data_IF_382393244042
#
_entry.id   IF_382393244042
#
_cell.length_a   1.000
_cell.length_b   1.000
_cell.length_c   1.000
_cell.angle_alpha   90.00
_cell.angle_beta   90.00
_cell.angle_gamma   90.00
#
_symmetry.space_group_name_H-M   'P 1'
#
loop_
_entity.id
_entity.type
_entity.pdbx_description
1 polymer ?
#
# COMPACT_ATOMS: atom_id res chain seq x y z
N UNK A 1 -11.59 13.45 -24.01
CA UNK A 1 -11.81 11.72 -24.34
C UNK A 1 -10.52 11.12 -23.95
N UNK A 2 -10.60 10.55 -22.45
CA UNK A 2 -9.39 9.39 -21.99
C UNK A 2 -9.43 8.26 -22.85
N UNK A 3 -8.12 7.72 -23.40
CA UNK A 3 -8.66 6.10 -23.89
C UNK A 3 -8.87 5.24 -22.92
N UNK A 4 -8.61 5.77 -21.62
CA UNK A 4 -8.95 4.83 -20.25
C UNK A 4 -10.77 4.94 -20.45
N UNK A 5 -11.12 5.76 -20.40
CA UNK A 5 -12.70 6.16 -20.62
C UNK A 5 -13.77 5.30 -21.98
N UNK A 6 -12.64 4.68 -22.56
CA UNK A 6 -13.13 3.75 -23.59
C UNK A 6 -13.17 2.25 -23.72
N UNK A 7 -12.41 1.82 -22.43
CA UNK A 7 -12.37 0.43 -21.27
C UNK A 7 -13.50 0.19 -21.03
N UNK A 8 -14.17 -0.64 -20.87
CA UNK A 8 -15.88 -1.46 -20.31
C UNK A 8 -15.39 -1.27 -18.86
N UNK A 9 -14.55 -2.19 -18.97
CA UNK A 9 -13.66 -2.82 -17.37
C UNK A 9 -13.63 -1.39 -16.41
N UNK A 10 -12.89 -0.31 -16.73
CA UNK A 10 -12.55 0.99 -16.26
C UNK A 10 -13.92 1.69 -16.05
N UNK A 11 -14.58 1.48 -16.91
CA UNK A 11 -15.80 1.76 -16.66
C UNK A 11 -16.55 1.44 -15.61
N UNK A 12 -17.05 0.15 -15.70
CA UNK A 12 -17.60 -0.84 -14.79
C UNK A 12 -17.03 -0.63 -13.22
N UNK A 13 -15.46 -0.71 -13.29
CA UNK A 13 -14.99 -0.39 -11.90
C UNK A 13 -15.53 1.13 -11.25
N UNK A 14 -15.47 1.88 -11.97
CA UNK A 14 -15.89 3.49 -11.26
C UNK A 14 -17.40 3.66 -11.64
N UNK A 15 -18.36 2.77 -11.70
CA UNK A 15 -19.51 3.01 -11.57
C UNK A 15 -19.93 2.59 -10.26
N UNK A 16 -20.30 3.09 -9.53
CA UNK A 16 -21.45 2.62 -8.40
C UNK A 16 -22.33 1.90 -8.28
N UNK A 17 -23.09 1.50 -9.24
CA UNK A 17 -24.32 1.01 -9.53
C UNK A 17 -23.99 -0.25 -10.58
N UNK A 18 -22.67 -0.26 -10.55
CA UNK A 18 -22.58 -1.49 -11.44
C UNK A 18 -22.22 -2.88 -10.38
N UNK A 19 -23.17 -4.07 -10.69
CA UNK A 19 -22.91 -4.92 -9.59
C UNK A 19 -22.55 -6.02 -10.04
N UNK A 20 -21.46 -6.78 -9.81
CA UNK A 20 -21.14 -8.23 -10.61
C UNK A 20 -22.01 -9.09 -10.99
N UNK A 21 -22.91 -9.80 -12.02
CA UNK A 21 -23.91 -10.52 -12.19
C UNK A 21 -22.95 -12.09 -11.40
N UNK A 22 -21.70 -12.05 -11.56
CA UNK A 22 -21.03 -13.26 -11.09
C UNK A 22 -21.47 -13.87 -9.92
N UNK A 23 -21.42 -12.70 -9.08
CA UNK A 23 -20.78 -12.39 -7.42
C UNK A 23 -21.68 -11.31 -6.66
N UNK A 24 -22.27 -10.21 -7.22
CA UNK A 24 -22.66 -9.44 -6.26
C UNK A 24 -21.98 -8.38 -5.58
N UNK A 25 -20.89 -8.26 -6.05
CA UNK A 25 -19.43 -7.17 -5.64
C UNK A 25 -19.80 -6.05 -6.20
N UNK A 26 -20.00 -4.61 -6.04
CA UNK A 26 -19.36 -3.77 -6.23
C UNK A 26 -18.17 -3.01 -5.92
N UNK A 27 -17.34 -1.93 -6.55
CA UNK A 27 -16.53 -1.70 -6.06
C UNK A 27 -16.45 0.08 -6.13
N UNK A 28 -17.02 0.69 -7.02
CA UNK A 28 -17.50 1.85 -6.94
C UNK A 28 -15.89 3.19 -7.25
N UNK A 29 -14.73 2.74 -7.50
CA UNK A 29 -13.55 3.35 -7.67
C UNK A 29 -12.33 2.33 -7.52
N UNK A 30 -11.25 2.78 -7.71
CA UNK A 30 -9.89 2.21 -7.26
C UNK A 30 -9.86 1.72 -5.67
N UNK A 31 -9.43 0.72 -5.54
CA UNK A 31 -9.08 -0.23 -4.09
C UNK A 31 -8.20 -0.08 -3.46
N UNK A 32 -7.91 0.53 -2.76
CA UNK A 32 -6.91 0.92 -1.62
C UNK A 32 -6.53 -0.70 -0.76
N UNK A 33 -5.07 -0.72 -0.89
CA UNK A 33 -4.68 -2.17 -0.27
C UNK A 33 -3.69 -2.15 0.94
N UNK A 34 -3.88 -2.14 2.04
CA UNK A 34 -3.24 -2.78 3.28
C UNK A 34 -2.81 -3.63 3.31
N UNK A 35 -1.55 -4.03 3.58
CA UNK A 35 -0.95 -5.57 4.16
C UNK A 35 -0.99 -5.41 5.91
N UNK A 36 -1.95 -6.58 6.02
CA UNK A 36 -2.37 -6.78 7.56
C UNK A 36 -0.76 -6.64 8.41
N UNK A 37 0.32 -7.27 7.96
CA UNK A 37 1.53 -7.58 8.71
C UNK A 37 2.89 -7.78 8.08
N UNK A 38 4.09 -7.12 8.20
CA UNK A 38 5.28 -7.27 7.71
C UNK A 38 4.96 -9.09 6.86
N UNK A 39 6.00 -9.35 5.85
CA UNK A 39 6.07 -10.86 5.54
C UNK A 39 6.40 -12.03 6.26
N UNK A 40 7.65 -11.47 6.96
CA UNK A 40 8.11 -11.57 7.88
C UNK A 40 7.36 -12.52 9.51
N UNK A 41 6.71 -11.77 9.44
CA UNK A 41 5.83 -11.79 10.82
C UNK A 41 4.93 -12.86 11.30
N UNK A 42 5.46 -13.94 12.00
CA UNK A 42 5.19 -15.15 12.32
C UNK A 42 3.86 -15.82 12.96
N UNK A 43 3.10 -14.84 13.84
CA UNK A 43 1.94 -15.17 13.98
C UNK A 43 0.87 -14.55 13.83
N UNK A 44 -0.11 -14.58 14.41
CA UNK A 44 -1.35 -14.18 14.09
C UNK A 44 -1.43 -11.94 13.87
N UNK A 45 -1.96 -12.24 12.48
CA UNK A 45 -2.63 -10.88 12.32
C UNK A 45 -3.65 -10.15 12.98
N UNK A 46 -3.29 -8.72 13.49
CA UNK A 46 -4.58 -8.36 14.32
C UNK A 46 -5.29 -8.27 13.70
N UNK A 47 -6.88 -8.17 14.24
CA UNK A 47 -8.31 -7.90 13.72
C UNK A 47 -8.65 -6.31 13.74
N UNK A 48 -9.16 -5.94 13.18
CA UNK A 48 -9.40 -3.99 13.01
C UNK A 48 -9.16 -3.27 14.56
N UNK A 49 -7.96 -2.45 14.48
CA UNK A 49 -7.87 -1.83 15.86
C UNK A 49 -7.17 -2.34 16.81
N UNK A 50 -6.80 -4.04 16.66
CA UNK A 50 -6.15 -4.69 17.92
C UNK A 50 -4.86 -4.56 17.88
N UNK A 51 -4.36 -5.17 18.73
CA UNK A 51 -2.70 -5.13 19.22
C UNK A 51 -2.56 -6.63 19.44
N UNK A 52 -1.85 -7.16 18.52
CA UNK A 52 -1.02 -8.58 18.98
C UNK A 52 0.30 -9.07 19.68
N UNK A 53 0.51 -9.35 20.78
CA UNK A 53 1.49 -9.50 21.39
C UNK A 53 2.04 -10.59 21.83
N UNK A 54 3.12 -11.15 21.51
CA UNK A 54 3.50 -12.62 21.44
C UNK A 54 5.25 -12.04 21.98
N UNK A 55 5.29 -12.11 23.77
CA UNK A 55 6.32 -11.99 24.40
C UNK A 55 7.02 -10.34 23.78
N UNK A 56 8.09 -10.14 23.80
CA UNK A 56 8.36 -9.08 23.00
C UNK A 56 7.73 -8.44 21.93
N UNK A 57 7.37 -9.43 20.93
CA UNK A 57 6.60 -8.94 19.60
C UNK A 57 5.33 -8.58 19.78
N UNK A 58 5.25 -7.20 19.18
CA UNK A 58 4.15 -6.00 19.23
C UNK A 58 3.72 -6.20 17.43
N UNK A 59 2.56 -6.05 17.00
CA UNK A 59 1.77 -5.58 16.41
C UNK A 59 0.81 -4.56 16.66
N UNK A 60 0.54 -3.94 15.85
CA UNK A 60 -0.85 -2.87 15.67
C UNK A 60 -0.86 -2.43 14.64
N UNK A 61 -1.89 -1.86 14.08
CA UNK A 61 -2.49 -1.28 12.89
C UNK A 61 -1.78 -0.47 12.44
N UNK A 62 -0.15 0.48 13.01
CA UNK A 62 0.49 1.19 12.23
C UNK A 62 2.27 0.71 12.79
N UNK A 63 2.25 -0.08 13.55
CA UNK A 63 3.79 -0.07 14.12
C UNK A 63 4.07 -1.68 14.74
N UNK A 64 5.21 -2.07 14.08
CA UNK A 64 5.11 -3.86 14.28
C UNK A 64 7.19 -3.26 14.95
N UNK A 65 7.03 -4.50 15.98
CA UNK A 65 8.53 -5.02 16.53
C UNK A 65 7.87 -6.51 16.26
N UNK A 66 9.69 -7.11 16.10
CA UNK A 66 9.87 -8.12 16.02
C UNK A 66 11.92 -8.31 16.24
N UNK A 67 11.48 -9.20 17.33
CA UNK A 67 13.10 -8.94 17.61
C UNK A 67 13.14 -7.68 17.96
N UNK A 68 14.80 -7.60 17.53
CA UNK A 68 15.55 -6.21 17.13
C UNK A 68 14.81 -5.82 15.90
N UNK A 69 14.07 -5.88 15.09
CA UNK A 69 13.83 -5.28 13.78
C UNK A 69 12.49 -4.42 14.29
N UNK A 70 12.11 -3.49 13.91
CA UNK A 70 11.22 -2.17 13.60
C UNK A 70 10.71 -1.51 12.59
N UNK A 71 9.21 -1.97 12.90
CA UNK A 71 8.22 -1.70 11.11
C UNK A 71 7.54 -0.57 11.30
N UNK A 72 7.48 0.23 10.35
CA UNK A 72 6.52 1.17 10.21
C UNK A 72 5.72 1.09 9.35
N UNK A 73 4.23 1.39 9.25
CA UNK A 73 3.25 1.03 7.79
C UNK A 73 3.50 2.59 7.19
N UNK A 74 3.66 2.24 5.65
CA UNK A 74 3.85 3.08 4.60
C UNK A 74 2.69 3.62 3.72
N UNK A 75 2.98 4.41 3.26
CA UNK A 75 2.11 4.56 2.43
C UNK A 75 2.52 5.21 0.80
N UNK A 76 2.34 4.09 0.00
CA UNK A 76 2.48 3.75 -1.00
C UNK A 76 1.19 4.39 -2.25
N UNK A 77 1.81 5.32 -3.19
CA UNK A 77 0.80 5.75 -4.13
C UNK A 77 1.20 5.51 -5.50
N UNK A 78 0.26 4.77 -6.42
CA UNK A 78 0.73 4.48 -7.69
C UNK A 78 -0.61 5.23 -8.43
N UNK A 79 -0.14 6.44 -9.26
CA UNK A 79 -1.24 7.19 -9.87
C UNK A 79 -1.55 6.29 -11.00
N UNK A 80 -2.95 6.10 -11.93
CA UNK A 80 -3.82 5.31 -13.04
C UNK A 80 -3.11 6.62 -13.87
N UNK A 81 -2.59 5.89 -15.15
CA UNK A 81 -2.44 6.91 -16.51
C UNK A 81 -3.62 7.04 -17.33
N UNK A 82 -3.67 7.94 -17.35
CA UNK A 82 -4.94 8.72 -18.07
C UNK A 82 -6.27 8.48 -16.83
N UNK A 83 -5.87 8.80 -15.13
CA UNK A 83 -6.66 8.67 -14.83
C UNK A 83 -6.37 9.87 -13.83
N UNK A 84 -7.00 10.82 -13.37
CA UNK A 84 -6.74 11.88 -12.30
C UNK A 84 -6.35 11.32 -10.54
N UNK A 85 -6.67 10.11 -10.05
CA UNK A 85 -6.88 9.41 -9.34
C UNK A 85 -5.18 8.15 -9.09
N UNK A 86 -5.13 7.64 -8.06
CA UNK A 86 -4.05 7.05 -7.73
C UNK A 86 -4.34 5.55 -6.64
N UNK A 87 -4.06 4.32 -7.19
CA UNK A 87 -4.53 3.38 -6.04
C UNK A 87 -3.31 3.68 -4.93
N UNK A 88 -3.49 4.00 -3.36
CA UNK A 88 -3.03 3.47 -2.41
C UNK A 88 -2.78 2.25 -1.84
N UNK A 89 -1.21 1.82 -1.74
CA UNK A 89 -0.66 0.57 -0.87
C UNK A 89 -0.20 1.10 0.82
N UNK A 90 -0.88 0.40 1.07
CA UNK A 90 -0.17 0.90 2.96
C UNK A 90 0.43 -0.77 3.27
N UNK A 91 2.13 -0.72 3.08
CA UNK A 91 2.98 -1.88 3.18
C UNK A 91 3.54 -1.38 4.16
N UNK A 92 4.23 -2.63 5.13
CA UNK A 92 5.33 -2.23 5.86
C UNK A 92 6.67 -2.16 5.63
N UNK A 93 7.21 -0.78 6.22
CA UNK A 93 8.89 -1.05 6.11
C UNK A 93 9.75 -0.55 7.45
N UNK A 94 10.62 -1.82 6.83
CA UNK A 94 11.87 -1.77 8.08
C UNK A 94 12.75 -0.61 8.27
N UNK A 95 12.50 -0.06 9.58
CA UNK A 95 13.41 1.17 10.04
C UNK A 95 14.80 0.62 10.67
N UNK A 96 15.23 1.35 11.08
CA UNK A 96 16.60 1.08 12.47
C UNK A 96 15.96 1.77 13.35
N UNK A 97 16.34 0.70 14.42
CA UNK A 97 15.26 1.07 16.29
C UNK A 97 15.52 2.60 16.25
N UNK A 98 16.98 3.43 16.13
CA UNK A 98 16.73 4.80 16.44
C UNK A 98 16.04 5.19 15.70
N UNK A 99 15.68 5.49 14.30
CA UNK A 99 14.40 6.31 14.27
C UNK A 99 13.21 6.06 13.75
N UNK A 100 12.93 4.48 14.28
CA UNK A 100 11.78 4.10 14.93
C UNK A 100 11.29 4.64 16.10
N UNK A 101 12.01 4.87 17.16
CA UNK A 101 11.62 5.58 18.55
C UNK A 101 11.99 7.05 18.46
N UNK A 102 12.65 7.67 17.26
CA UNK A 102 12.60 8.84 17.33
C UNK A 102 11.40 9.59 16.41
N UNK A 103 10.72 8.76 15.49
CA UNK A 103 9.63 8.68 14.78
C UNK A 103 8.10 8.55 15.39
N UNK A 104 8.54 8.08 16.73
CA UNK A 104 7.17 8.19 18.07
C UNK A 104 7.56 9.14 19.08
N UNK A 105 8.48 9.42 18.96
CA UNK A 105 8.74 10.80 19.70
C UNK A 105 8.18 11.90 19.26
N UNK A 106 8.57 12.15 17.54
CA UNK A 106 8.44 13.24 16.83
C UNK A 106 6.31 13.40 16.64
N UNK A 107 5.39 11.62 16.85
CA UNK A 107 4.58 11.85 16.84
C UNK A 107 3.35 12.92 18.57
N UNK A 108 4.44 12.22 18.94
CA UNK A 108 3.68 12.26 20.72
C UNK A 108 3.97 14.29 20.85
N UNK A 109 5.43 14.76 20.62
CA UNK A 109 5.74 16.00 20.31
C UNK A 109 4.66 17.01 19.03
N UNK A 110 3.88 15.96 18.72
CA UNK A 110 3.22 16.83 17.48
C UNK A 110 4.00 17.53 16.54
N UNK A 111 5.12 16.90 15.67
CA UNK A 111 5.80 17.79 14.65
C UNK A 111 5.42 17.07 13.69
N UNK A 112 5.60 18.24 12.95
CA UNK A 112 5.08 18.60 11.65
C UNK A 112 6.01 18.57 10.28
N UNK A 113 7.28 18.47 11.05
CA UNK A 113 8.39 19.09 9.55
C UNK A 113 8.83 17.58 8.79
N UNK A 114 9.10 17.73 7.75
CA UNK A 114 9.11 16.29 6.94
C UNK A 114 10.38 15.90 7.19
N UNK A 115 10.74 14.60 7.15
CA UNK A 115 12.10 14.11 7.86
C UNK A 115 12.18 12.93 7.07
N UNK A 116 12.96 12.78 6.13
CA UNK A 116 13.61 11.15 5.36
C UNK A 116 14.39 10.30 6.72
N UNK A 117 13.94 9.19 6.61
CA UNK A 117 14.86 8.37 7.20
C UNK A 117 14.56 6.89 6.56
N UNK A 118 16.34 5.70 6.10
CA UNK A 118 16.29 5.37 5.80
C UNK A 118 15.43 3.91 5.85
N UNK A 119 14.97 3.09 5.11
CA UNK A 119 13.87 2.21 4.97
C UNK A 119 13.99 0.98 3.92
N UNK A 120 13.27 -0.24 4.02
CA UNK A 120 13.57 -1.04 3.37
C UNK A 120 12.13 -1.80 3.31
N UNK A 121 11.79 -1.62 2.29
CA UNK A 121 9.76 -2.57 2.05
C UNK A 121 10.04 -3.79 3.28
N UNK A 122 9.07 -4.18 3.88
CA UNK A 122 9.10 -5.62 4.61
C UNK A 122 7.50 -6.39 3.71
N UNK A 123 6.97 -6.04 3.13
CA UNK A 123 6.52 -6.91 2.45
C UNK A 123 6.94 -7.17 0.67
N UNK A 124 6.87 -8.11 0.25
CA UNK A 124 7.22 -8.48 -1.62
C UNK A 124 6.27 -7.41 -2.12
N UNK A 125 6.37 -6.36 -2.93
CA UNK A 125 5.18 -6.70 -4.27
C UNK A 125 5.31 -7.66 -5.55
N UNK A 126 3.72 -8.07 -5.64
CA UNK A 126 3.93 -8.60 -6.58
C UNK A 126 4.16 -7.73 -8.03
N UNK A 127 3.72 -8.22 -9.49
CA UNK A 127 3.39 -7.85 -10.51
C UNK A 127 2.43 -6.81 -10.60
N UNK A 128 2.70 -5.59 -11.05
CA UNK A 128 3.86 -5.20 -12.49
C UNK A 128 5.30 -4.79 -11.98
N UNK A 129 5.29 -4.26 -10.19
CA UNK A 129 6.46 -4.19 -9.72
C UNK A 129 7.19 -5.63 -9.28
N UNK A 130 7.89 -6.08 -9.28
CA UNK A 130 7.68 -7.31 -8.20
C UNK A 130 9.11 -7.24 -7.54
N UNK A 131 9.11 -7.53 -6.17
CA UNK A 131 10.60 -7.53 -5.50
C UNK A 131 10.33 -6.51 -4.02
N UNK A 132 11.36 -6.32 -3.08
CA UNK A 132 11.54 -5.99 -2.29
C UNK A 132 12.27 -4.94 -2.06
N UNK A 133 12.05 -3.68 -2.14
CA UNK A 133 12.94 -2.59 -2.50
C UNK A 133 13.20 -1.35 -1.20
N UNK A 134 14.19 -0.51 -1.59
CA UNK A 134 14.70 0.07 -0.68
C UNK A 134 14.12 1.86 -1.09
N UNK A 135 14.90 2.34 -0.27
CA UNK A 135 14.37 3.71 -0.22
C UNK A 135 14.64 4.81 1.13
N UNK A 136 13.54 5.68 1.25
CA UNK A 136 12.88 6.48 2.51
C UNK A 136 11.57 6.45 2.57
N UNK A 137 11.27 6.52 4.08
CA UNK A 137 10.44 6.89 4.50
C UNK A 137 10.43 8.40 4.70
N UNK A 138 9.53 9.02 4.38
CA UNK A 138 8.89 10.47 4.47
C UNK A 138 7.94 10.42 5.60
N UNK A 139 8.46 10.87 7.01
CA UNK A 139 8.19 11.46 8.01
C UNK A 139 7.27 12.34 7.78
N UNK A 140 6.24 13.21 8.32
CA UNK A 140 4.89 14.39 8.09
C UNK A 140 4.66 14.33 9.34
N UNK A 141 3.54 14.54 8.90
CA UNK A 141 2.01 15.23 10.36
C UNK A 141 1.87 13.92 10.95
N UNK A 142 1.63 14.32 12.54
CA UNK A 142 1.42 13.23 13.51
C UNK A 142 0.65 12.20 12.98
N UNK A 143 -0.77 12.79 12.38
CA UNK A 143 -2.12 11.89 11.99
C UNK A 143 -1.77 11.44 10.61
N UNK A 144 -0.43 11.81 9.70
CA UNK A 144 -0.54 11.09 8.51
C UNK A 144 0.77 9.93 8.26
N UNK A 145 0.40 8.86 7.61
CA UNK A 145 1.21 7.65 7.42
C UNK A 145 2.10 8.01 6.66
N UNK A 146 3.46 7.57 7.31
CA UNK A 146 4.77 8.27 6.41
C UNK A 146 4.74 7.64 5.31
N UNK A 147 5.48 8.13 4.08
CA UNK A 147 5.38 8.25 2.38
C UNK A 147 6.18 6.92 2.53
N UNK A 148 6.20 6.15 1.97
CA UNK A 148 7.81 5.35 1.17
C UNK A 148 7.90 6.14 -0.39
N UNK A 149 9.44 6.74 -0.18
CA UNK A 149 9.83 7.09 -0.93
C UNK A 149 11.04 5.97 -2.04
N UNK A 150 10.95 5.39 -2.74
CA UNK A 150 11.81 4.40 -2.87
C UNK A 150 13.10 4.73 -3.99
N UNK A 151 13.64 4.20 -3.89
CA UNK A 151 15.63 4.42 -4.17
C UNK A 151 15.13 5.15 -6.12
N UNK A 152 15.81 5.84 -6.01
CA UNK A 152 15.71 6.64 -7.84
C UNK A 152 16.17 5.58 -8.56
N UNK A 153 15.37 5.09 -10.00
CA UNK A 153 15.71 4.15 -11.50
C UNK A 153 15.37 2.98 -10.87
N UNK A 154 14.34 2.42 -9.62
CA UNK A 154 14.22 1.48 -9.22
C UNK A 154 12.74 1.23 -10.11
N UNK A 155 12.38 0.01 -10.43
CA UNK A 155 10.65 0.01 -11.08
C UNK A 155 9.70 0.09 -9.95
N UNK A 156 9.94 0.37 -8.89
CA UNK A 156 9.16 1.04 -7.82
C UNK A 156 9.24 2.41 -8.25
N UNK A 157 10.40 3.22 -8.04
CA UNK A 157 10.51 5.11 -8.37
C UNK A 157 10.03 5.30 -9.79
N UNK A 158 9.76 4.41 -11.25
CA UNK A 158 9.68 4.79 -11.71
C UNK A 158 8.20 4.28 -12.38
N UNK A 159 7.21 3.38 -11.09
CA UNK A 159 6.10 3.01 -11.25
C UNK A 159 4.85 4.20 -10.51
N UNK A 160 5.94 4.64 -9.31
CA UNK A 160 5.19 5.12 -8.65
C UNK A 160 4.99 7.27 -9.22
N UNK A 161 6.24 7.45 -9.84
CA UNK A 161 6.25 8.80 -10.50
C UNK A 161 5.70 8.61 -11.75
N UNK A 162 5.28 7.46 -12.89
CA UNK A 162 4.87 7.47 -14.24
C UNK A 162 3.68 7.02 -14.02
N UNK A 163 3.15 6.41 -12.81
CA UNK A 163 1.77 5.66 -13.12
C UNK A 163 1.80 4.18 -13.30
N UNK A 164 0.98 3.40 -13.12
CA UNK A 164 0.19 2.41 -13.68
C UNK A 164 -0.38 2.28 -15.16
N UNK A 165 -0.19 1.09 -16.09
CA UNK A 165 -1.56 1.22 -17.33
C UNK A 165 -2.42 0.58 -16.52
N UNK A 166 -3.78 0.58 -16.75
CA UNK A 166 -5.10 0.19 -15.94
C UNK A 166 -4.75 -1.65 -16.10
N UNK A 167 -4.16 -1.99 -16.85
CA UNK A 167 -3.91 -4.04 -16.99
C UNK A 167 -2.51 -3.90 -16.27
N UNK A 168 -1.69 -3.02 -15.89
CA UNK A 168 -1.09 -2.83 -14.71
C UNK A 168 -1.40 -3.11 -13.60
N UNK A 169 -2.17 -2.07 -13.13
CA UNK A 169 -2.99 -1.74 -11.67
C UNK A 169 -3.64 -2.95 -11.50
N UNK A 170 -4.82 -3.76 -12.63
CA UNK A 170 -5.10 -5.40 -12.60
C UNK A 170 -4.13 -6.43 -12.58
N UNK A 171 -3.08 -6.12 -12.96
CA UNK A 171 -1.90 -7.21 -12.16
C UNK A 171 -1.66 -7.17 -10.72
N UNK A 172 -1.47 -5.76 -10.58
CA UNK A 172 -1.00 -5.51 -9.05
C UNK A 172 -2.09 -6.20 -8.07
N UNK A 173 -3.70 -6.07 -8.35
CA UNK A 173 -4.52 -6.68 -7.51
C UNK A 173 -4.55 -7.75 -7.48
N UNK A 174 -4.60 -8.39 -8.96
CA UNK A 174 -4.33 -10.26 -8.78
C UNK A 174 -3.71 -10.83 -8.04
N UNK A 175 -1.90 -9.94 -7.69
CA UNK A 175 -0.66 -10.39 -7.23
C UNK A 175 -1.06 -10.01 -5.97
N UNK A 176 -1.90 -9.20 -5.38
CA UNK A 176 -2.07 -9.08 -3.82
C UNK A 176 -3.89 -9.66 -3.47
N UNK A 177 -4.38 -10.50 -4.24
CA UNK A 177 -5.13 -11.36 -3.86
C UNK A 177 -6.27 -10.63 -4.39
N UNK A 178 -6.64 -9.40 -4.78
CA UNK A 178 -7.80 -9.11 -5.98
C UNK A 178 -8.09 -8.97 -6.94
N UNK A 179 -8.13 -10.41 -7.78
CA UNK A 179 -8.21 -10.74 -8.96
C UNK A 179 -9.97 -9.51 -9.32
N UNK A 180 -9.75 -8.77 -9.59
CA UNK A 180 -11.00 -7.83 -10.14
C UNK A 180 -11.48 -8.28 -11.82
N UNK A 181 -10.19 -8.59 -12.54
CA UNK A 181 -10.96 -8.90 -14.25
C UNK A 181 -11.90 -9.80 -14.11
N UNK A 182 -12.60 -10.78 -13.52
CA UNK A 182 -13.44 -11.91 -13.61
C UNK A 182 -15.05 -10.96 -13.11
N UNK A 183 -14.54 -10.09 -12.50
CA UNK A 183 -16.05 -9.58 -11.76
C UNK A 183 -16.12 -8.21 -12.97
N UNK A 184 -15.51 -7.31 -14.02
CA UNK A 184 -15.08 -6.51 -14.51
C UNK A 184 -15.96 -7.00 -15.65
N UNK A 185 -15.84 -8.03 -16.28
CA UNK A 185 -16.33 -8.51 -17.49
C UNK A 185 -17.84 -8.02 -18.19
N UNK A 186 -19.09 -7.88 -16.99
CA UNK A 186 -20.13 -7.87 -17.36
C UNK A 186 -21.18 -9.10 -17.77
N UNK A 187 -20.09 -9.89 -17.35
CA UNK A 187 -21.20 -11.28 -17.88
C UNK A 187 -21.29 -12.45 -16.56
N UNK A 188 -22.01 -13.28 -16.71
CA UNK A 188 -21.86 -14.50 -15.40
C UNK A 188 -21.21 -15.59 -15.31
#
# INVERSE_FOLDING_TARGET
MNLLDLDARWRRLNDPDYVCPCCGRSFGGLIDIGFGAPDDWPFAEPEAGDVVAEGEDKLSSELCRLGARRFLRAHLAFPVRGAEDAVHLAPWAEVAPEDFYEALDRIEAGESAERSIPATLANILPAPVPGLFTGNLILGAPDTRPRFAPDPGSVLAEAASGGLSFDALLDLYAGLGEDLRPHLTGQA
#
